data_IF_341457750165
#
_entry.id   IF_341457750165
#
_cell.length_a   1.000
_cell.length_b   1.000
_cell.length_c   1.000
_cell.angle_alpha   90.00
_cell.angle_beta   90.00
_cell.angle_gamma   90.00
#
_symmetry.space_group_name_H-M   'P 1'
#
loop_
_entity.id
_entity.type
_entity.pdbx_description
1 polymer ?
#
# COMPACT_ATOMS: atom_id res chain seq x y z
N UNK A 1 -14.99 28.50 -8.56
CA UNK A 1 -14.46 27.58 -9.50
C UNK A 1 -15.32 26.58 -9.98
N UNK A 2 -15.33 26.62 -11.00
CA UNK A 2 -16.16 25.95 -12.08
C UNK A 2 -15.88 24.43 -12.38
N UNK A 3 -16.57 23.20 -12.01
CA UNK A 3 -15.80 22.38 -12.31
C UNK A 3 -17.30 21.91 -13.50
N UNK A 4 -16.81 21.44 -14.26
CA UNK A 4 -17.38 20.87 -16.05
C UNK A 4 -17.28 18.95 -15.77
N UNK A 5 -18.42 18.88 -15.12
CA UNK A 5 -18.40 17.51 -14.90
C UNK A 5 -18.51 16.63 -16.28
N UNK A 6 -18.72 16.96 -17.66
CA UNK A 6 -18.43 16.29 -18.75
C UNK A 6 -16.90 16.03 -19.07
N UNK A 7 -15.88 16.73 -18.41
CA UNK A 7 -14.72 16.29 -18.31
C UNK A 7 -13.94 15.18 -17.32
N UNK A 8 -15.11 14.80 -16.51
CA UNK A 8 -14.53 13.79 -15.70
C UNK A 8 -15.19 12.42 -15.94
N UNK A 9 -14.18 12.14 -16.68
CA UNK A 9 -15.61 11.07 -17.72
C UNK A 9 -15.17 9.97 -17.03
N UNK A 10 -14.72 9.52 -16.29
CA UNK A 10 -14.13 7.97 -15.02
C UNK A 10 -14.40 8.71 -13.74
N UNK A 11 -14.97 9.43 -13.52
CA UNK A 11 -15.67 9.93 -12.47
C UNK A 11 -16.20 9.18 -10.94
N UNK A 12 -16.98 8.08 -11.99
CA UNK A 12 -17.83 7.24 -10.73
C UNK A 12 -16.88 5.95 -10.56
N UNK A 13 -15.79 5.90 -11.21
CA UNK A 13 -14.46 4.43 -11.49
C UNK A 13 -13.96 5.04 -10.63
N UNK A 14 -13.54 6.22 -10.31
CA UNK A 14 -12.24 6.49 -9.42
C UNK A 14 -12.66 6.89 -8.31
N UNK A 15 -14.06 7.03 -7.85
CA UNK A 15 -14.37 7.65 -6.71
C UNK A 15 -14.89 6.33 -6.13
N UNK A 16 -15.58 5.19 -6.79
CA UNK A 16 -15.85 4.09 -6.22
C UNK A 16 -14.01 3.07 -5.73
N UNK A 17 -13.45 3.45 -6.42
CA UNK A 17 -11.81 2.83 -6.27
C UNK A 17 -11.37 3.66 -4.86
N UNK A 18 -11.03 5.22 -4.54
CA UNK A 18 -10.73 5.53 -3.83
C UNK A 18 -11.29 5.80 -2.47
N UNK A 19 -12.68 5.30 -2.67
CA UNK A 19 -13.38 5.31 -1.90
C UNK A 19 -13.48 3.96 -0.87
N UNK A 20 -13.24 2.78 -1.67
CA UNK A 20 -12.90 1.25 -1.43
C UNK A 20 -11.18 1.28 -0.54
N UNK A 21 -10.82 2.51 -0.77
CA UNK A 21 -9.29 2.67 -0.29
C UNK A 21 -8.09 2.21 -0.77
N UNK A 22 -8.61 2.28 -2.43
CA UNK A 22 -7.42 2.00 -3.71
C UNK A 22 -6.85 3.25 -3.72
N UNK A 23 -5.15 1.95 -3.79
CA UNK A 23 -4.18 3.40 -4.08
C UNK A 23 -4.06 3.81 -5.75
N UNK A 24 -4.72 5.04 -6.56
CA UNK A 24 -4.36 5.03 -7.82
C UNK A 24 -3.04 5.60 -8.19
N UNK A 25 -2.40 4.24 -9.28
CA UNK A 25 -0.86 4.90 -9.47
C UNK A 25 -1.03 4.93 -11.02
N UNK A 26 0.41 5.22 -11.62
CA UNK A 26 0.55 5.35 -12.92
C UNK A 26 0.18 3.91 -13.71
N UNK A 27 0.36 2.86 -13.25
CA UNK A 27 -0.15 1.80 -14.06
C UNK A 27 -1.86 1.37 -13.87
N UNK A 28 -2.47 2.30 -13.38
CA UNK A 28 -4.09 2.91 -13.35
C UNK A 28 -4.26 3.88 -14.78
N UNK A 29 -3.20 3.56 -15.70
CA UNK A 29 -3.37 4.76 -17.23
C UNK A 29 -4.84 5.92 -16.85
N UNK A 30 -4.91 5.21 -17.28
CA UNK A 30 -6.84 6.34 -17.80
C UNK A 30 -7.09 6.72 -16.72
N UNK A 31 -7.55 6.32 -15.41
CA UNK A 31 -7.61 7.24 -14.17
C UNK A 31 -6.65 7.98 -13.31
N UNK A 32 -5.33 7.58 -13.80
CA UNK A 32 -4.41 8.36 -13.39
C UNK A 32 -4.36 9.38 -13.83
N UNK A 33 -4.17 9.22 -15.99
CA UNK A 33 -4.01 10.63 -16.38
C UNK A 33 -5.58 11.45 -16.38
N UNK A 34 -6.47 10.98 -16.23
CA UNK A 34 -7.89 11.86 -15.97
C UNK A 34 -7.72 12.87 -14.42
N UNK A 35 -7.14 12.05 -13.33
CA UNK A 35 -6.51 12.66 -11.89
C UNK A 35 -5.59 13.56 -12.22
N UNK A 36 -4.51 13.33 -12.90
CA UNK A 36 -3.64 14.51 -12.77
C UNK A 36 -3.81 15.92 -14.00
N UNK A 37 -4.46 15.67 -14.61
CA UNK A 37 -5.23 16.54 -15.55
C UNK A 37 -6.21 17.95 -15.04
N UNK A 38 -7.08 16.97 -14.00
CA UNK A 38 -8.29 17.60 -13.41
C UNK A 38 -7.95 17.31 -11.89
N UNK A 39 -7.31 17.42 -11.18
CA UNK A 39 -6.67 17.25 -10.15
C UNK A 39 -7.28 18.24 -9.39
N UNK A 40 -7.10 19.50 -9.78
CA UNK A 40 -8.30 20.69 -8.77
C UNK A 40 -9.21 20.71 -9.27
N UNK A 41 -10.27 19.77 -10.11
CA UNK A 41 -11.56 19.70 -9.93
C UNK A 41 -11.84 18.68 -9.26
N UNK A 42 -11.33 17.26 -9.39
CA UNK A 42 -11.21 16.38 -8.62
C UNK A 42 -10.76 16.70 -6.70
N UNK A 43 -9.69 17.43 -6.48
CA UNK A 43 -10.18 18.10 -5.12
C UNK A 43 -10.88 18.58 -4.57
N UNK A 44 -11.56 19.79 -5.16
CA UNK A 44 -12.91 20.37 -4.94
C UNK A 44 -14.21 20.03 -4.51
N UNK A 45 -14.37 18.72 -5.64
CA UNK A 45 -15.34 17.81 -5.69
C UNK A 45 -15.58 16.89 -4.47
N UNK A 46 -14.30 16.33 -4.09
CA UNK A 46 -13.81 15.57 -3.32
C UNK A 46 -14.35 15.76 -1.86
N UNK A 47 -13.60 17.34 -2.02
CA UNK A 47 -13.53 17.89 -0.65
C UNK A 47 -14.91 18.22 -0.20
N UNK A 48 -15.65 18.84 -1.02
CA UNK A 48 -16.93 19.38 -0.83
C UNK A 48 -18.03 17.62 -0.49
N UNK A 49 -17.71 16.52 -0.63
CA UNK A 49 -18.26 15.60 -0.53
C UNK A 49 -17.68 14.77 1.14
N UNK A 50 -16.41 15.35 1.64
CA UNK A 50 -16.01 14.89 2.67
C UNK A 50 -15.14 14.27 2.74
N UNK A 51 -14.14 14.40 1.80
CA UNK A 51 -13.08 13.09 1.56
C UNK A 51 -11.79 13.81 1.36
N UNK A 52 -11.16 13.76 2.02
CA UNK A 52 -9.40 14.20 1.58
C UNK A 52 -8.87 13.60 0.31
N UNK A 53 -8.52 13.87 -0.68
CA UNK A 53 -7.64 13.38 -1.52
C UNK A 53 -6.18 13.91 -1.91
N UNK A 54 -5.60 13.04 -1.34
CA UNK A 54 -4.18 12.97 -1.25
C UNK A 54 -3.37 12.82 -2.24
N UNK A 55 -2.54 13.26 -2.69
CA UNK A 55 -1.40 13.24 -3.75
C UNK A 55 -0.11 12.71 -3.26
N UNK A 56 0.67 11.71 -3.41
CA UNK A 56 2.16 11.71 -2.75
C UNK A 56 2.55 12.01 -4.06
N UNK A 57 4.05 12.41 -4.09
CA UNK A 57 5.39 12.98 -5.36
C UNK A 57 5.68 11.63 -5.97
N UNK A 58 5.59 10.62 -4.94
CA UNK A 58 6.18 9.31 -5.77
C UNK A 58 5.13 8.48 -6.72
N UNK A 59 4.14 9.07 -6.84
CA UNK A 59 3.14 8.79 -8.04
C UNK A 59 2.13 8.01 -7.53
N UNK A 60 1.40 8.92 -7.00
CA UNK A 60 -0.24 7.88 -6.27
C UNK A 60 -1.31 8.83 -5.74
N UNK A 61 -2.62 8.60 -6.12
CA UNK A 61 -3.60 9.55 -5.61
C UNK A 61 -4.36 8.78 -4.19
N UNK A 62 -4.75 8.98 -3.28
CA UNK A 62 -5.80 8.11 -2.37
C UNK A 62 -6.60 9.11 -1.53
N UNK A 63 -7.51 8.34 -0.45
CA UNK A 63 -7.85 8.73 0.26
C UNK A 63 -7.43 8.85 1.29
N UNK A 64 -7.52 10.07 2.15
CA UNK A 64 -6.59 10.06 3.54
C UNK A 64 -8.28 9.63 4.84
N UNK A 65 -8.09 8.81 5.69
CA UNK A 65 -8.39 8.49 6.19
C UNK A 65 -8.55 8.71 7.88
N UNK A 66 -9.03 9.08 8.29
CA UNK A 66 -9.33 9.61 10.08
C UNK A 66 -9.67 8.78 10.75
N UNK A 67 -10.19 7.42 10.24
CA UNK A 67 -10.96 6.27 11.29
C UNK A 67 -10.32 5.13 10.66
N UNK A 68 -9.83 4.65 11.54
CA UNK A 68 -9.35 3.39 11.31
C UNK A 68 -10.13 2.05 12.40
N UNK A 69 -11.40 1.55 11.27
CA UNK A 69 -11.88 0.21 12.09
C UNK A 69 -11.10 -0.32 12.51
N UNK A 70 -11.73 -1.56 13.55
CA UNK A 70 -10.23 -2.51 14.14
C UNK A 70 -10.16 -3.96 12.82
N UNK A 71 -10.43 -4.00 11.71
CA UNK A 71 -10.41 -5.07 10.92
C UNK A 71 -9.29 -4.29 9.81
N UNK A 72 -9.26 -3.25 9.91
CA UNK A 72 -8.68 -1.94 8.80
C UNK A 72 -7.42 -1.87 9.77
N UNK A 73 -7.30 -1.99 11.10
CA UNK A 73 -6.05 -1.75 11.93
C UNK A 73 -5.28 -3.01 11.55
N UNK A 74 -5.98 -4.13 11.59
CA UNK A 74 -5.49 -5.74 11.69
C UNK A 74 -4.98 -6.42 10.14
N UNK A 75 -5.37 -5.34 8.91
CA UNK A 75 -5.17 -5.94 7.71
C UNK A 75 -3.94 -4.41 7.38
N UNK A 76 -3.75 -3.68 8.31
CA UNK A 76 -2.67 -2.88 8.00
C UNK A 76 -1.43 -2.98 8.53
N UNK A 77 -1.69 -3.87 9.69
CA UNK A 77 -0.51 -4.82 10.50
C UNK A 77 -0.06 -5.57 9.99
N UNK A 78 -0.99 -6.49 9.24
CA UNK A 78 -0.18 -7.61 8.57
C UNK A 78 0.49 -7.57 7.26
N UNK A 79 -0.26 -5.97 6.35
CA UNK A 79 0.63 -5.79 5.24
C UNK A 79 1.48 -4.85 5.85
N UNK A 80 2.11 -4.66 7.17
CA UNK A 80 3.71 -3.76 7.68
C UNK A 80 4.19 -4.71 7.93
N UNK A 81 3.77 -5.82 8.57
CA UNK A 81 4.41 -6.36 9.10
C UNK A 81 5.25 -7.10 7.99
N UNK A 82 4.63 -7.84 6.96
CA UNK A 82 5.22 -8.35 5.59
C UNK A 82 5.86 -7.82 4.87
N UNK A 83 6.09 -6.29 4.97
CA UNK A 83 6.88 -5.06 4.40
C UNK A 83 8.39 -5.02 4.61
N UNK A 84 8.25 -5.30 6.42
CA UNK A 84 9.53 -4.89 7.42
C UNK A 84 10.27 -6.61 7.32
N UNK A 85 9.38 -7.61 6.89
CA UNK A 85 9.78 -8.78 6.74
C UNK A 85 10.58 -9.24 5.41
N UNK A 86 10.11 -8.48 4.47
CA UNK A 86 10.74 -8.44 2.95
C UNK A 86 11.65 -7.59 2.85
N UNK A 87 11.77 -6.42 3.59
CA UNK A 87 12.98 -5.52 3.70
C UNK A 87 14.22 -6.42 4.22
N UNK A 88 13.71 -7.18 5.43
CA UNK A 88 15.18 -7.71 6.40
C UNK A 88 15.41 -8.93 5.68
N UNK A 89 14.49 -9.79 4.95
CA UNK A 89 14.85 -10.92 3.87
C UNK A 89 15.84 -10.56 3.11
N UNK A 90 15.53 -9.23 2.00
CA UNK A 90 16.43 -9.10 1.00
C UNK A 90 17.52 -8.34 1.27
N UNK A 91 17.69 -7.56 2.65
CA UNK A 91 19.21 -7.15 3.05
C UNK A 91 19.77 -8.42 3.65
N UNK A 92 19.32 -9.44 4.01
CA UNK A 92 20.11 -10.87 4.61
C UNK A 92 20.33 -11.66 3.42
N UNK A 93 19.81 -11.38 2.59
CA UNK A 93 20.23 -12.42 1.19
C UNK A 93 21.32 -11.58 0.73
N UNK A 94 21.65 -10.29 0.91
CA UNK A 94 22.65 -9.21 0.02
C UNK A 94 22.31 -8.57 -1.09
N UNK A 95 21.40 -8.37 -1.11
CA UNK A 95 20.21 -7.62 -1.57
C UNK A 95 20.39 -6.29 -1.32
N UNK A 96 20.04 -5.05 -2.13
CA UNK A 96 19.60 -3.96 -1.64
C UNK A 96 17.79 -3.52 -1.40
N UNK A 97 17.78 -3.83 0.07
CA UNK A 97 16.06 -3.72 0.14
C UNK A 97 15.45 -3.26 -0.56
N UNK A 98 15.25 -1.88 -0.55
CA UNK A 98 14.59 -1.04 -1.32
C UNK A 98 14.59 -1.09 -2.75
N UNK A 99 15.43 -1.28 -3.41
CA UNK A 99 15.34 -1.79 -4.95
C UNK A 99 14.88 -3.06 -4.88
N UNK A 100 15.08 -4.36 -3.79
CA UNK A 100 14.45 -5.63 -4.49
C UNK A 100 13.14 -5.62 -4.07
N UNK A 101 12.45 -4.48 -3.14
CA UNK A 101 11.26 -4.80 -2.58
C UNK A 101 10.37 -3.81 -3.81
N UNK A 102 10.61 -3.67 -4.86
CA UNK A 102 9.71 -3.05 -5.88
C UNK A 102 10.05 -3.84 -7.18
N UNK A 103 11.53 -4.16 -7.29
CA UNK A 103 11.78 -5.07 -8.18
C UNK A 103 11.75 -6.53 -8.89
N UNK A 104 11.75 -7.16 -7.22
CA UNK A 104 11.50 -8.80 -7.73
C UNK A 104 10.30 -9.15 -7.73
N UNK A 105 9.90 -10.21 -8.20
CA UNK A 105 8.94 -11.10 -8.28
C UNK A 105 8.08 -12.25 -6.65
N UNK A 106 7.45 -11.52 -5.98
CA UNK A 106 7.14 -12.34 -4.49
C UNK A 106 6.01 -13.46 -5.22
N UNK A 107 6.43 -14.35 -5.47
CA UNK A 107 5.97 -16.11 -5.81
C UNK A 107 5.79 -16.49 -4.73
N UNK A 108 4.97 -17.73 -4.72
CA UNK A 108 4.61 -18.60 -3.57
C UNK A 108 5.64 -18.85 -2.70
N UNK A 109 6.95 -19.90 -3.34
CA UNK A 109 7.81 -20.00 -3.06
C UNK A 109 8.72 -19.05 -1.76
N UNK A 110 8.63 -17.84 -1.89
CA UNK A 110 9.35 -16.57 -1.44
C UNK A 110 8.15 -16.36 0.05
N UNK A 111 6.75 -16.31 -0.24
CA UNK A 111 5.89 -16.38 0.84
C UNK A 111 6.16 -18.01 1.35
N UNK A 112 5.94 -19.16 1.25
CA UNK A 112 6.89 -20.05 2.36
C UNK A 112 7.69 -19.80 3.04
N UNK A 113 8.81 -19.21 2.50
CA UNK A 113 10.06 -18.77 3.36
C UNK A 113 10.21 -17.77 4.57
N UNK A 114 9.02 -16.75 3.81
CA UNK A 114 8.59 -15.65 4.74
C UNK A 114 8.04 -16.22 6.09
N UNK A 115 7.28 -16.76 5.93
CA UNK A 115 5.98 -17.85 7.04
C UNK A 115 7.23 -18.70 7.85
N UNK A 116 7.65 -19.55 7.26
CA UNK A 116 8.63 -20.43 7.67
C UNK A 116 10.06 -19.62 8.72
N UNK A 117 10.16 -18.75 8.13
CA UNK A 117 11.72 -18.19 9.34
C UNK A 117 10.80 -17.20 10.51
N UNK A 118 10.11 -16.32 9.96
CA UNK A 118 9.10 -15.61 10.48
C UNK A 118 7.76 -16.30 11.26
N UNK A 119 7.92 -17.52 11.76
CA UNK A 119 6.65 -18.15 11.90
C UNK A 119 5.76 -17.59 13.28
N UNK A 120 6.65 -17.67 14.48
CA UNK A 120 6.25 -16.47 15.97
C UNK A 120 5.54 -15.48 15.47
N UNK A 121 5.97 -14.82 14.19
CA UNK A 121 4.99 -13.31 14.14
C UNK A 121 3.78 -13.60 13.49
N UNK A 122 3.95 -14.25 12.28
CA UNK A 122 2.93 -14.78 11.47
C UNK A 122 1.83 -15.40 11.90
N UNK A 123 1.85 -16.64 12.99
CA UNK A 123 1.15 -17.26 13.76
C UNK A 123 0.37 -15.88 14.94
N UNK A 124 0.66 -14.81 15.43
CA UNK A 124 -0.39 -14.11 15.78
C UNK A 124 -1.31 -13.39 14.73
N UNK A 125 -1.10 -13.19 13.87
CA UNK A 125 -1.72 -12.80 12.81
C UNK A 125 -2.76 -14.16 12.10
N UNK A 126 -2.43 -14.86 12.59
CA UNK A 126 -3.54 -16.54 11.93
C UNK A 126 -3.06 -17.07 10.29
N UNK A 127 -1.51 -16.46 10.20
CA UNK A 127 -0.96 -16.74 8.92
C UNK A 127 -0.06 -17.47 9.26
N UNK A 128 -0.30 -19.19 8.64
CA UNK A 128 0.08 -20.38 8.97
C UNK A 128 1.31 -20.65 7.56
N UNK A 129 0.96 -20.43 6.18
CA UNK A 129 1.37 -20.73 5.37
C UNK A 129 1.71 -19.92 4.37
N UNK A 130 2.03 -19.68 3.19
CA UNK A 130 2.82 -19.04 2.38
C UNK A 130 1.16 -18.50 1.48
N UNK A 131 0.46 -20.24 1.19
CA UNK A 131 -1.00 -20.06 0.61
C UNK A 131 -1.68 -18.99 1.69
N UNK A 132 -1.74 -18.80 3.14
CA UNK A 132 -2.20 -18.32 3.66
C UNK A 132 -1.89 -16.41 3.58
N UNK A 133 -0.52 -16.60 3.53
CA UNK A 133 0.10 -14.78 3.31
C UNK A 133 -0.28 -14.20 1.74
N UNK A 134 -0.31 -14.97 0.69
CA UNK A 134 -1.05 -14.98 -0.39
C UNK A 134 -2.21 -14.16 -0.42
N UNK A 135 -3.14 -15.32 0.31
CA UNK A 135 -4.60 -14.46 0.52
C UNK A 135 -4.89 -13.53 1.43
N UNK A 136 -4.40 -13.62 2.27
CA UNK A 136 -4.62 -12.75 3.18
C UNK A 136 -4.06 -11.10 3.64
N UNK A 137 -2.92 -11.35 2.94
CA UNK A 137 -2.08 -9.96 2.71
C UNK A 137 -1.83 -9.68 1.34
N UNK A 138 -1.05 -10.82 0.16
CA UNK A 138 -0.91 -10.05 -1.38
C UNK A 138 -2.00 -9.66 -2.25
N UNK A 139 -3.25 -10.66 -1.61
CA UNK A 139 -4.59 -10.40 -2.55
C UNK A 139 -4.99 -8.99 -1.74
N UNK A 140 -4.48 -8.94 -0.60
CA UNK A 140 -5.70 -7.63 0.07
C UNK A 140 -4.77 -6.72 -0.35
N UNK A 141 -3.21 -6.51 -1.12
CA UNK A 141 -2.69 -5.30 -1.43
C UNK A 141 -2.58 -5.17 -3.09
N UNK A 142 -3.59 -6.30 -3.50
CA UNK A 142 -3.46 -5.90 -4.63
C UNK A 142 -5.12 -5.01 -5.06
N UNK A 143 -6.03 -5.48 -3.89
CA UNK A 143 -7.07 -4.50 -3.98
C UNK A 143 -7.14 -3.24 -3.58
N UNK A 144 -6.02 -2.88 -2.71
CA UNK A 144 -5.89 -1.57 -2.06
C UNK A 144 -4.59 -0.98 -3.22
N UNK A 145 -4.39 -1.56 -4.21
CA UNK A 145 -3.49 -0.60 -5.16
C UNK A 145 -2.43 -1.02 -4.81
N UNK A 146 -1.62 -1.51 -3.66
CA UNK A 146 -0.20 -1.67 -3.00
C UNK A 146 0.34 -2.45 -3.67
N UNK A 147 -0.20 -3.49 -4.59
CA UNK A 147 0.57 -4.91 -5.53
C UNK A 147 0.00 -5.06 -6.62
N UNK A 148 0.61 -5.34 -7.42
CA UNK A 148 -0.18 -5.92 -8.90
C UNK A 148 0.03 -7.67 -9.32
N UNK A 149 -0.89 -8.07 -9.71
CA UNK A 149 -0.15 -9.78 -10.19
C UNK A 149 0.78 -9.52 -11.41
N UNK A 150 1.38 -10.27 -11.65
CA UNK A 150 2.15 -10.68 -12.59
C UNK A 150 2.30 -11.87 -13.01
N UNK A 151 3.03 -12.36 -14.09
CA UNK A 151 3.48 -13.65 -14.23
C UNK A 151 4.42 -14.44 -13.20
N UNK A 152 4.09 -15.63 -12.39
CA UNK A 152 4.74 -15.94 -10.78
C UNK A 152 4.67 -15.46 -10.15
N UNK A 153 3.87 -14.36 -9.81
CA UNK A 153 3.49 -14.10 -8.27
C UNK A 153 3.04 -12.22 -8.70
N UNK A 154 3.71 -11.58 -7.53
CA UNK A 154 3.22 -10.57 -7.55
C UNK A 154 4.42 -9.25 -7.33
N UNK A 155 3.87 -7.99 -7.67
CA UNK A 155 5.03 -7.21 -7.34
C UNK A 155 4.25 -5.79 -6.55
N UNK A 156 5.50 -5.19 -6.07
CA UNK A 156 4.36 -4.29 -4.92
C UNK A 156 5.07 -3.02 -5.87
N UNK A 157 4.08 -1.73 -5.70
CA UNK A 157 3.49 -0.59 -6.03
C UNK A 157 4.11 0.06 -5.32
N UNK A 158 4.42 1.64 -6.20
CA UNK A 158 4.68 2.94 -5.22
C UNK A 158 4.06 3.29 -4.07
N UNK A 159 2.46 2.89 -3.89
CA UNK A 159 2.00 3.57 -2.42
C UNK A 159 2.40 2.42 -1.68
N UNK A 160 3.64 1.37 -1.62
CA UNK A 160 3.91 0.71 -0.32
C UNK A 160 4.87 1.69 0.99
N UNK A 161 5.24 2.70 -0.10
CA UNK A 161 6.14 3.55 0.53
C UNK A 161 5.30 4.49 1.66
N UNK A 162 3.81 4.57 1.88
CA UNK A 162 3.54 4.99 3.18
C UNK A 162 3.80 4.02 4.12
N UNK A 163 3.56 2.71 3.47
CA UNK A 163 4.03 1.70 4.83
C UNK A 163 5.47 1.65 5.23
N UNK A 164 6.70 2.21 4.35
CA UNK A 164 7.78 2.23 4.77
C UNK A 164 8.09 3.57 5.53
N UNK A 165 7.57 4.78 5.33
CA UNK A 165 7.19 5.93 6.15
C UNK A 165 6.77 5.94 7.85
N UNK A 166 5.77 5.04 7.90
CA UNK A 166 5.07 4.37 8.89
C UNK A 166 6.22 3.78 9.93
N UNK A 167 6.78 2.93 9.25
CA UNK A 167 7.68 2.19 9.04
C UNK A 167 9.22 2.90 10.01
N UNK A 168 9.21 3.77 9.21
CA UNK A 168 10.39 4.54 9.75
C UNK A 168 10.30 5.58 11.17
N UNK A 169 8.81 5.95 11.26
CA UNK A 169 8.74 6.90 12.50
C UNK A 169 8.46 6.24 13.43
N UNK A 170 8.04 4.88 13.69
CA UNK A 170 8.53 4.34 14.60
C UNK A 170 9.88 3.77 15.05
N UNK A 171 10.77 3.75 14.36
CA UNK A 171 11.77 3.45 14.44
C UNK A 171 13.02 4.59 14.64
N UNK A 172 12.43 6.11 14.19
CA UNK A 172 13.00 7.16 15.06
C UNK A 172 12.63 7.63 16.54
N UNK A 173 11.00 7.55 16.60
CA UNK A 173 10.81 7.86 18.31
C UNK A 173 11.33 6.60 18.88
N UNK A 174 11.62 5.45 18.85
CA UNK A 174 11.82 4.56 19.93
C UNK A 174 13.54 4.89 20.00
N UNK A 175 14.33 5.48 18.88
CA UNK A 175 15.77 6.19 19.31
C UNK A 175 15.62 7.34 19.83
N UNK A 176 15.10 8.22 20.09
CA UNK A 176 15.11 9.26 20.81
C UNK A 176 14.21 9.11 22.17
N UNK A 177 13.36 7.91 22.87
CA UNK A 177 12.89 7.36 23.94
C UNK A 177 14.28 6.77 24.85
N UNK A 178 15.00 6.35 23.63
CA UNK A 178 16.51 5.77 24.56
C UNK A 178 17.43 6.53 24.75
N UNK A 179 17.26 7.84 23.82
CA UNK A 179 18.45 9.11 24.65
C UNK A 179 18.17 9.76 25.48
N UNK A 180 17.00 9.80 26.00
CA UNK A 180 16.50 10.24 27.18
C UNK A 180 16.57 9.36 28.84
N UNK A 181 17.29 8.18 28.79
CA UNK A 181 16.89 7.63 29.82
C UNK A 181 18.68 7.39 30.05
#
# INVERSE_FOLDING_TARGET
THINLDELTHLQAINKKLGAGYHICEQDNVMWQELDQHIESYSALFSALGHDLKHDSRGFYYFASDESTPNMGKISRAIALTIYILIEHFANTGKDPMRALFDEVNDLELMQTLVQINKHLFDQLEIFSGSDLRKDVYLRMVRLGLAREVEGGFMLQAPIHRYIDALMEVNEETYITEDEQ
#
